data_IF_547035069905
#
_entry.id   IF_547035069905
#
_cell.length_a   1.000
_cell.length_b   1.000
_cell.length_c   1.000
_cell.angle_alpha   90.00
_cell.angle_beta   90.00
_cell.angle_gamma   90.00
#
_symmetry.space_group_name_H-M   'P 1'
#
loop_
_entity.id
_entity.type
_entity.pdbx_description
1 polymer ?
#
# COMPACT_ATOMS: atom_id res chain seq x y z
N UNK A 1 -18.65 26.25 30.04
CA UNK A 1 -18.85 25.40 28.40
C UNK A 1 -18.75 23.79 29.00
N UNK A 2 -19.64 23.13 29.37
CA UNK A 2 -19.78 21.84 30.05
C UNK A 2 -19.26 20.76 28.43
N UNK A 3 -18.15 20.53 28.58
CA UNK A 3 -17.20 18.88 28.05
C UNK A 3 -18.48 18.21 28.28
N UNK A 4 -19.30 17.68 27.77
CA UNK A 4 -19.32 16.00 28.30
C UNK A 4 -18.76 15.21 27.33
N UNK A 5 -17.71 15.16 28.01
CA UNK A 5 -17.22 13.60 27.91
C UNK A 5 -18.07 12.33 27.75
N UNK A 6 -17.92 11.84 26.41
CA UNK A 6 -18.96 10.28 26.27
C UNK A 6 -18.12 9.26 27.21
N UNK A 7 -18.60 8.77 28.14
CA UNK A 7 -18.45 8.00 29.14
C UNK A 7 -18.84 7.27 28.05
N UNK A 8 -17.60 5.93 27.46
CA UNK A 8 -17.28 4.79 26.91
C UNK A 8 -18.14 3.90 28.31
N UNK A 9 -18.90 3.61 28.23
CA UNK A 9 -19.63 2.87 29.28
C UNK A 9 -19.38 1.27 28.49
N UNK A 10 -18.65 0.37 28.97
CA UNK A 10 -18.42 -1.25 28.64
C UNK A 10 -19.32 -1.46 29.33
N UNK A 11 -20.47 -2.47 28.45
CA UNK A 11 -21.45 -3.11 28.76
C UNK A 11 -20.51 -4.93 29.45
N UNK A 12 -20.02 -4.81 30.47
CA UNK A 12 -19.71 -6.00 31.48
C UNK A 12 -20.28 -7.07 30.85
N UNK A 13 -21.51 -7.46 30.81
CA UNK A 13 -22.27 -8.56 30.74
C UNK A 13 -22.39 -9.19 29.10
N UNK A 14 -22.59 -8.23 28.34
CA UNK A 14 -22.46 -8.31 27.04
C UNK A 14 -20.54 -8.72 26.48
N UNK A 15 -19.95 -7.79 27.13
CA UNK A 15 -18.31 -8.51 26.53
C UNK A 15 -18.22 -9.98 27.37
N UNK A 16 -18.87 -10.18 28.43
CA UNK A 16 -18.70 -11.71 29.01
C UNK A 16 -19.22 -12.95 28.13
N UNK A 17 -20.15 -12.23 27.36
CA UNK A 17 -21.26 -12.98 26.55
C UNK A 17 -20.36 -13.35 25.76
N UNK A 18 -20.15 -12.59 24.77
CA UNK A 18 -18.87 -12.36 23.91
C UNK A 18 -17.55 -13.32 23.69
N UNK A 19 -17.07 -13.18 25.11
CA UNK A 19 -15.46 -14.17 25.44
C UNK A 19 -16.49 -15.26 25.06
N UNK A 20 -17.09 -15.87 26.42
CA UNK A 20 -18.08 -17.04 26.28
C UNK A 20 -17.94 -17.93 24.89
N UNK A 21 -19.02 -16.79 24.29
CA UNK A 21 -19.27 -17.85 22.47
C UNK A 21 -18.00 -17.84 22.19
N UNK A 22 -16.73 -16.84 22.41
CA UNK A 22 -15.91 -16.76 21.19
C UNK A 22 -14.75 -18.14 21.39
N UNK A 23 -14.85 -18.23 22.83
CA UNK A 23 -14.05 -19.80 22.99
C UNK A 23 -14.00 -21.04 22.63
N UNK A 24 -15.53 -21.01 22.50
CA UNK A 24 -15.90 -22.16 21.43
C UNK A 24 -15.24 -22.61 20.29
N UNK A 25 -15.14 -20.96 19.41
CA UNK A 25 -14.57 -21.27 17.80
C UNK A 25 -13.47 -20.10 17.96
N UNK A 26 -12.37 -21.32 17.25
CA UNK A 26 -10.96 -20.59 17.21
C UNK A 26 -11.14 -19.60 16.51
N UNK A 27 -11.90 -19.16 15.05
CA UNK A 27 -11.45 -18.25 14.22
C UNK A 27 -12.73 -16.87 15.33
N UNK A 28 -12.61 -16.94 16.13
CA UNK A 28 -13.87 -15.82 16.98
C UNK A 28 -12.86 -15.69 18.35
N UNK A 29 -12.41 -16.53 18.24
CA UNK A 29 -11.00 -16.67 19.65
C UNK A 29 -10.67 -15.43 19.11
N UNK A 30 -10.08 -15.98 18.39
CA UNK A 30 -8.80 -15.21 17.30
C UNK A 30 -8.69 -13.66 17.14
N UNK A 31 -10.53 -13.37 16.74
CA UNK A 31 -10.70 -12.32 16.53
C UNK A 31 -11.06 -11.59 17.63
N UNK A 32 -11.32 -12.06 18.98
CA UNK A 32 -11.60 -11.75 20.32
C UNK A 32 -10.10 -10.72 20.76
N UNK A 33 -8.99 -11.99 20.88
CA UNK A 33 -7.80 -11.72 21.30
C UNK A 33 -7.18 -10.38 20.38
N UNK A 34 -7.63 -10.60 18.74
CA UNK A 34 -6.83 -9.51 17.88
C UNK A 34 -7.92 -7.74 18.05
N UNK A 35 -8.78 -7.90 17.55
CA UNK A 35 -9.65 -7.08 17.65
C UNK A 35 -10.59 -6.37 19.19
N UNK A 36 -10.41 -7.26 20.29
CA UNK A 36 -10.77 -6.39 21.45
C UNK A 36 -9.69 -6.58 22.75
N UNK A 37 -8.53 -7.44 22.69
CA UNK A 37 -7.90 -7.45 23.57
C UNK A 37 -6.10 -6.93 23.08
N UNK A 38 -6.07 -6.43 21.43
CA UNK A 38 -4.88 -6.10 20.99
C UNK A 38 -3.76 -7.07 21.21
N UNK A 39 -4.12 -8.19 21.28
CA UNK A 39 -2.98 -9.84 21.01
C UNK A 39 -3.05 -9.98 20.01
N UNK A 40 -1.56 -9.73 19.36
CA UNK A 40 -1.54 -10.35 17.93
C UNK A 40 -1.63 -12.38 17.58
N UNK A 41 -2.18 -12.22 17.29
CA UNK A 41 -2.46 -13.76 17.03
C UNK A 41 -2.03 -14.07 15.56
N UNK A 42 -1.42 -15.25 15.29
CA UNK A 42 -0.69 -16.08 13.93
C UNK A 42 -2.25 -16.26 13.36
N UNK A 43 -2.61 -15.48 12.35
CA UNK A 43 -3.76 -16.15 11.43
C UNK A 43 -3.48 -17.57 11.08
N UNK A 44 -3.96 -18.84 11.42
CA UNK A 44 -3.39 -19.95 10.41
C UNK A 44 -3.57 -20.02 8.82
N UNK A 45 -4.13 -19.25 8.59
CA UNK A 45 -3.41 -19.37 6.81
C UNK A 45 -3.57 -17.70 6.51
N UNK A 46 -1.89 -18.12 5.78
CA UNK A 46 -1.50 -16.67 5.15
C UNK A 46 -2.27 -16.61 4.21
N UNK A 47 -3.18 -15.47 3.79
CA UNK A 47 -3.94 -14.77 2.79
C UNK A 47 -3.19 -15.76 1.77
N UNK A 48 -1.90 -15.16 1.43
CA UNK A 48 -0.99 -16.04 0.12
C UNK A 48 -0.04 -16.82 0.64
N UNK A 49 0.27 -18.02 0.11
CA UNK A 49 1.48 -18.66 0.00
C UNK A 49 3.02 -17.83 -0.64
N UNK A 50 4.00 -18.40 0.02
CA UNK A 50 5.41 -17.81 -0.36
C UNK A 50 5.37 -18.46 -1.93
N UNK A 51 5.16 -19.45 -1.89
CA UNK A 51 5.50 -20.08 -3.56
C UNK A 51 4.24 -19.82 -4.32
N UNK A 52 2.90 -19.59 -4.32
CA UNK A 52 2.30 -18.71 -4.78
C UNK A 52 2.55 -17.00 -5.24
N UNK A 53 3.23 -16.32 -4.53
CA UNK A 53 3.37 -15.36 -4.45
C UNK A 53 4.78 -15.14 -5.64
N UNK A 54 6.09 -16.08 -5.59
CA UNK A 54 6.94 -16.36 -6.58
C UNK A 54 6.81 -16.25 -7.28
N UNK A 55 5.56 -17.56 -7.24
CA UNK A 55 5.31 -18.16 -8.97
C UNK A 55 4.39 -16.60 -9.38
N UNK A 56 4.20 -15.70 -9.51
CA UNK A 56 4.11 -14.47 -9.70
C UNK A 56 5.12 -13.45 -10.79
N UNK A 57 6.18 -13.68 -9.55
CA UNK A 57 7.70 -13.53 -10.52
C UNK A 57 7.80 -13.20 -11.93
N UNK A 58 7.50 -11.92 -12.75
CA UNK A 58 7.98 -11.88 -13.84
C UNK A 58 9.07 -11.21 -14.42
N UNK A 59 9.93 -11.43 -15.29
CA UNK A 59 11.37 -10.77 -15.52
C UNK A 59 10.63 -9.52 -16.80
N UNK A 60 10.84 -8.29 -16.37
CA UNK A 60 10.40 -7.34 -17.12
C UNK A 60 10.67 -5.93 -16.85
N UNK A 61 10.77 -5.43 -17.85
CA UNK A 61 11.30 -3.31 -17.40
C UNK A 61 10.11 -2.86 -18.12
N UNK A 62 10.91 -1.68 -17.77
CA UNK A 62 9.71 -0.58 -17.90
C UNK A 62 9.36 0.08 -19.28
N UNK A 63 10.10 -0.34 -20.24
CA UNK A 63 10.37 -0.64 -22.33
C UNK A 63 8.81 -1.62 -22.50
N UNK A 64 9.05 -2.76 -21.63
CA UNK A 64 7.86 -3.78 -21.82
C UNK A 64 6.59 -2.89 -22.06
N UNK A 65 6.48 -2.55 -21.03
CA UNK A 65 5.31 -1.30 -20.55
C UNK A 65 4.88 -0.24 -21.17
N UNK A 66 5.58 0.43 -22.04
CA UNK A 66 5.47 1.23 -22.92
C UNK A 66 4.19 1.31 -23.98
N UNK A 67 3.09 1.99 -24.16
CA UNK A 67 2.12 2.24 -25.13
C UNK A 67 1.08 1.22 -24.57
N UNK A 68 1.23 0.24 -23.66
CA UNK A 68 -0.09 -0.70 -22.87
C UNK A 68 -0.80 0.08 -21.95
N UNK A 69 -2.07 -0.43 -22.09
CA UNK A 69 -3.29 0.38 -21.25
C UNK A 69 -2.69 0.03 -19.98
N UNK A 70 -3.26 1.07 -18.71
CA UNK A 70 -2.66 1.10 -17.78
C UNK A 70 -3.41 1.79 -16.64
N UNK A 71 -4.17 1.26 -15.60
CA UNK A 71 -4.96 1.93 -14.45
C UNK A 71 -3.57 2.18 -13.55
N UNK A 72 -3.99 3.09 -12.98
CA UNK A 72 -3.25 3.70 -11.83
C UNK A 72 -3.63 3.85 -10.24
N UNK A 73 -3.45 3.13 -9.30
CA UNK A 73 -3.15 3.45 -7.50
C UNK A 73 -2.66 4.34 -7.16
N UNK A 74 -3.24 5.29 -6.15
CA UNK A 74 -2.28 6.13 -5.23
C UNK A 74 -2.98 5.57 -4.19
N UNK A 75 -1.94 5.52 -2.77
CA UNK A 75 -2.11 4.92 -1.40
C UNK A 75 -1.06 6.22 -0.79
N UNK A 76 -1.63 7.37 -0.11
CA UNK A 76 -1.64 8.96 0.07
C UNK A 76 -1.18 8.78 1.47
N UNK A 77 0.69 8.95 1.94
CA UNK A 77 0.46 9.43 3.86
C UNK A 77 1.17 10.34 3.48
N UNK A 78 1.18 11.61 4.68
CA UNK A 78 1.42 12.68 5.16
C UNK A 78 2.71 12.50 5.76
N UNK A 79 2.91 11.86 6.69
CA UNK A 79 4.19 12.54 7.34
C UNK A 79 4.93 11.14 8.04
N UNK A 80 4.24 10.01 8.53
CA UNK A 80 4.94 8.91 9.15
C UNK A 80 4.96 7.93 8.38
N UNK A 81 4.42 7.39 7.13
CA UNK A 81 4.35 6.75 6.41
C UNK A 81 4.65 6.56 4.84
N UNK A 82 5.01 5.49 4.19
CA UNK A 82 5.15 5.43 2.76
C UNK A 82 4.12 5.80 1.53
N UNK A 83 4.28 7.01 0.89
CA UNK A 83 2.82 6.89 -0.15
C UNK A 83 3.60 6.36 -1.56
N UNK A 84 2.84 4.83 -1.76
CA UNK A 84 3.14 3.99 -2.62
C UNK A 84 1.90 4.60 -4.05
N UNK A 85 2.52 4.77 -5.28
CA UNK A 85 2.00 4.83 -6.30
C UNK A 85 2.04 3.48 -7.30
N UNK A 86 1.16 2.68 -7.78
CA UNK A 86 1.43 1.47 -8.28
C UNK A 86 0.32 1.51 -9.79
N UNK A 87 1.17 1.19 -10.90
CA UNK A 87 0.60 1.01 -12.24
C UNK A 87 -0.05 -0.46 -12.49
N UNK A 88 -0.69 -0.82 -12.74
CA UNK A 88 -1.48 -2.07 -13.11
C UNK A 88 -1.55 -1.86 -14.77
N UNK A 89 -1.01 -3.36 -15.63
CA UNK A 89 -1.08 -3.07 -16.96
C UNK A 89 -1.61 -4.41 -17.24
N UNK A 90 -3.05 -4.54 -17.47
CA UNK A 90 -3.42 -5.80 -17.94
C UNK A 90 -2.87 -6.18 -19.35
N UNK A 91 -2.20 -7.53 -19.48
CA UNK A 91 -1.78 -7.91 -20.29
C UNK A 91 -2.92 -9.45 -21.23
N UNK A 92 -2.51 -9.46 -21.95
CA UNK A 92 -3.53 -10.97 -22.65
C UNK A 92 -4.57 -11.53 -22.19
N UNK A 93 -5.42 -11.90 -22.88
CA UNK A 93 -6.85 -12.90 -22.25
C UNK A 93 -6.48 -13.99 -21.07
N UNK A 94 -5.23 -13.75 -20.28
CA UNK A 94 -4.85 -14.69 -19.38
C UNK A 94 -5.33 -14.61 -17.98
N UNK A 95 -5.69 -13.12 -17.76
CA UNK A 95 -5.84 -12.97 -16.89
C UNK A 95 -4.69 -12.64 -15.51
N UNK A 96 -3.49 -11.71 -16.42
CA UNK A 96 -2.20 -11.18 -15.91
C UNK A 96 -2.14 -9.89 -15.87
N UNK A 97 -1.81 -9.25 -14.59
CA UNK A 97 -1.55 -8.00 -14.07
C UNK A 97 0.09 -7.94 -14.26
N UNK A 98 0.55 -6.92 -14.66
CA UNK A 98 1.84 -6.67 -14.60
C UNK A 98 1.61 -5.55 -13.81
N UNK A 99 2.79 -4.89 -13.07
CA UNK A 99 3.01 -4.08 -12.09
C UNK A 99 4.13 -3.56 -12.04
N UNK A 100 4.15 -1.90 -12.06
CA UNK A 100 4.80 -1.10 -11.90
C UNK A 100 4.76 0.11 -10.35
N UNK A 101 5.28 0.25 -9.46
CA UNK A 101 5.43 0.78 -8.09
C UNK A 101 6.44 1.22 -8.01
N UNK A 102 6.18 2.60 -7.47
CA UNK A 102 6.80 3.42 -6.94
C UNK A 102 6.59 4.02 -5.50
N UNK A 103 7.44 4.35 -4.66
CA UNK A 103 7.24 4.28 -3.43
C UNK A 103 8.01 5.42 -2.90
N UNK A 104 7.41 6.39 -2.09
CA UNK A 104 8.05 7.66 -1.18
C UNK A 104 7.86 7.60 -0.07
N UNK A 105 9.01 8.30 0.89
CA UNK A 105 8.79 8.61 2.03
C UNK A 105 9.50 10.07 2.45
N UNK A 106 8.79 10.69 3.22
CA UNK A 106 10.12 11.91 3.89
C UNK A 106 11.20 11.42 4.39
N UNK A 107 12.32 12.28 3.85
CA UNK A 107 13.75 12.20 4.28
C UNK A 107 13.66 12.29 5.97
N UNK A 108 12.75 13.32 6.63
CA UNK A 108 12.98 13.32 8.64
C UNK A 108 12.65 12.13 8.54
N UNK A 109 12.19 10.94 8.11
CA UNK A 109 11.42 9.86 8.69
C UNK A 109 12.96 8.86 8.72
N UNK A 110 13.77 8.92 7.88
CA UNK A 110 14.95 8.18 7.94
C UNK A 110 15.69 8.57 9.20
N UNK A 111 15.57 9.47 9.63
CA UNK A 111 16.06 10.32 10.93
C UNK A 111 15.74 10.35 12.59
N UNK A 112 14.42 10.25 12.15
CA UNK A 112 13.78 10.20 13.15
C UNK A 112 13.81 8.48 14.21
N UNK A 113 14.24 9.09 15.63
CA UNK A 113 14.49 8.04 16.68
C UNK A 113 13.37 7.55 17.15
N UNK A 114 12.11 8.16 17.07
CA UNK A 114 10.78 7.63 17.02
C UNK A 114 10.03 6.96 15.70
N UNK A 115 10.90 6.29 14.94
CA UNK A 115 10.20 5.39 13.68
C UNK A 115 11.29 4.43 14.04
N UNK A 116 10.29 3.64 14.19
CA UNK A 116 11.32 2.23 14.81
C UNK A 116 11.73 1.66 13.16
N UNK A 117 11.28 1.76 12.47
CA UNK A 117 11.34 1.33 10.57
C UNK A 117 12.74 2.10 10.16
N UNK A 118 12.87 2.97 10.80
CA UNK A 118 14.31 3.46 9.98
C UNK A 118 15.43 3.61 9.28
N UNK A 119 15.56 2.26 10.14
CA UNK A 119 16.96 1.53 9.67
C UNK A 119 16.62 0.45 8.39
N UNK A 120 15.66 0.18 8.10
CA UNK A 120 15.02 -0.41 6.88
C UNK A 120 15.04 0.34 6.09
N UNK A 121 14.51 1.43 6.57
CA UNK A 121 13.95 2.37 5.03
C UNK A 121 15.39 3.04 4.80
N UNK A 122 16.15 3.23 5.42
CA UNK A 122 17.79 3.60 4.96
C UNK A 122 17.82 2.64 4.01
N UNK A 123 17.75 0.96 4.40
CA UNK A 123 18.23 0.18 3.56
C UNK A 123 17.96 0.20 2.14
N UNK A 124 16.27 0.40 2.23
CA UNK A 124 15.77 0.41 1.13
C UNK A 124 15.73 1.86 0.21
N UNK A 125 15.95 2.77 0.88
CA UNK A 125 16.46 3.98 -0.01
C UNK A 125 17.91 4.09 -0.42
N UNK A 126 19.07 3.15 -0.09
CA UNK A 126 20.22 3.21 -0.46
C UNK A 126 19.93 1.98 -1.72
N UNK A 127 19.47 0.88 -1.81
CA UNK A 127 19.04 -0.06 -2.89
C UNK A 127 18.18 0.15 -4.14
N UNK A 128 17.33 1.52 -3.86
CA UNK A 128 16.53 2.06 -4.06
C UNK A 128 14.92 1.43 -4.16
N UNK A 129 14.69 1.08 -3.54
CA UNK A 129 13.04 0.24 -3.34
C UNK A 129 12.18 1.42 -2.90
N UNK A 130 12.63 2.72 -2.25
CA UNK A 130 12.05 4.09 -1.98
C UNK A 130 12.97 5.33 -1.94
N UNK A 131 11.99 6.25 -2.88
CA UNK A 131 12.61 7.23 -2.53
C UNK A 131 12.29 8.68 -1.64
N UNK A 132 13.42 9.23 -1.34
CA UNK A 132 13.10 10.17 -0.36
C UNK A 132 12.49 11.55 -0.76
N UNK A 133 11.40 12.03 -0.21
CA UNK A 133 11.20 13.55 -0.99
C UNK A 133 11.74 14.32 0.39
N UNK A 134 12.44 15.67 0.07
CA UNK A 134 12.46 16.57 0.88
C UNK A 134 11.57 16.78 2.29
N UNK A 135 12.31 17.37 2.91
CA UNK A 135 11.19 17.81 3.87
C UNK A 135 10.75 16.75 5.32
N UNK A 136 10.13 17.15 6.24
CA UNK A 136 9.01 16.21 6.77
C UNK A 136 7.67 15.82 6.59
N UNK A 137 7.26 16.17 5.08
CA UNK A 137 6.10 15.61 4.56
C UNK A 137 6.26 15.51 3.62
N UNK A 138 5.15 14.33 3.08
CA UNK A 138 4.92 14.05 1.34
C UNK A 138 4.60 15.51 1.00
N UNK A 139 5.20 15.79 -0.05
CA UNK A 139 4.80 16.44 -1.27
C UNK A 139 3.84 15.84 -2.02
N UNK A 140 3.02 16.41 -1.87
CA UNK A 140 1.91 15.46 -3.21
C UNK A 140 1.74 16.21 -4.53
N UNK A 141 1.93 16.99 -4.62
CA UNK A 141 2.64 17.56 -5.98
C UNK A 141 3.94 16.89 -6.98
N UNK A 142 4.83 17.19 -5.76
CA UNK A 142 6.26 16.16 -6.48
C UNK A 142 5.25 14.22 -6.93
N UNK A 143 4.42 13.94 -6.16
CA UNK A 143 4.18 12.79 -6.37
C UNK A 143 3.09 12.69 -7.34
N UNK A 144 2.01 13.81 -7.46
CA UNK A 144 1.37 13.63 -8.61
C UNK A 144 2.30 14.26 -9.97
N UNK A 145 3.10 14.96 -9.99
CA UNK A 145 4.15 15.66 -10.93
C UNK A 145 4.28 13.96 -11.40
N UNK A 146 5.02 13.34 -10.63
CA UNK A 146 5.57 11.84 -10.89
C UNK A 146 4.86 11.10 -11.59
N UNK A 147 3.85 10.88 -11.07
CA UNK A 147 2.49 10.18 -11.51
C UNK A 147 2.19 10.39 -12.67
N UNK A 148 2.38 11.78 -13.17
CA UNK A 148 1.39 12.22 -14.47
C UNK A 148 2.66 12.21 -15.69
N UNK A 149 4.14 12.69 -15.29
CA UNK A 149 5.28 12.15 -16.08
C UNK A 149 5.01 10.91 -16.51
N UNK A 150 5.00 9.65 -15.41
CA UNK A 150 5.34 8.39 -15.71
C UNK A 150 3.97 7.95 -16.74
N UNK A 151 2.61 8.59 -16.20
CA UNK A 151 1.33 7.94 -16.95
C UNK A 151 1.66 8.37 -18.51
N UNK A 152 2.22 9.75 -18.70
CA UNK A 152 2.26 10.57 -19.95
C UNK A 152 3.57 9.76 -20.96
N UNK A 153 4.64 9.40 -20.52
CA UNK A 153 5.88 7.90 -20.71
C UNK A 153 5.33 7.11 -21.26
N UNK A 154 4.41 6.29 -20.32
CA UNK A 154 3.76 5.14 -20.57
C UNK A 154 2.68 4.95 -21.33
N UNK A 155 1.64 6.10 -21.39
CA UNK A 155 0.44 6.12 -22.23
C UNK A 155 0.42 6.84 -22.97
N UNK A 156 1.42 7.88 -23.48
CA UNK A 156 0.90 8.34 -24.36
C UNK A 156 1.01 7.97 -25.99
N UNK A 157 1.69 6.82 -26.52
CA UNK A 157 1.46 6.01 -27.82
C UNK A 157 -0.05 5.41 -27.63
N UNK A 158 -0.80 4.52 -26.91
CA UNK A 158 -1.72 4.26 -26.53
C UNK A 158 -3.13 5.50 -27.22
N UNK A 159 -2.67 6.46 -26.06
CA UNK A 159 -3.95 7.24 -25.93
C UNK A 159 -3.97 7.91 -27.64
N UNK A 160 -2.37 8.40 -28.19
CA UNK A 160 -2.45 9.25 -29.29
C UNK A 160 -3.26 8.04 -30.33
N UNK A 161 -3.33 6.42 -30.12
CA UNK A 161 -3.72 5.16 -31.18
C UNK A 161 -5.17 5.13 -31.10
N UNK A 162 -5.64 5.79 -29.91
CA UNK A 162 -7.23 5.08 -29.66
C UNK A 162 -8.01 6.77 -30.10
N UNK A 163 -7.09 7.70 -30.09
CA UNK A 163 -8.02 8.73 -30.53
C UNK A 163 -7.54 9.61 -31.99
N UNK A 164 -7.03 8.78 -32.55
CA UNK A 164 -6.78 9.32 -33.98
C UNK A 164 -5.67 10.60 -34.19
N UNK A 165 -4.68 10.33 -32.84
CA UNK A 165 -4.27 12.27 -32.89
C UNK A 165 -2.86 11.34 -32.81
N UNK A 166 -2.19 10.83 -34.25
CA UNK A 166 -0.63 10.48 -34.35
C UNK A 166 -0.44 12.59 -34.91
N UNK A 167 1.04 12.69 -34.20
CA UNK A 167 1.85 13.68 -34.43
C UNK A 167 2.17 13.83 -35.43
N UNK A 168 1.69 14.61 -36.55
CA UNK A 168 2.49 15.16 -37.99
C UNK A 168 4.04 15.31 -37.45
#
# INVERSE_FOLDING_TARGET
MNLSCAEFVLDSAALHDTIQKARGIPSQWTEMLTKRFNIWCQGEIPWMGEGTWKSCQLDYDENDLKGLECYAGLDLSLTGDITSICYTFPVDNKNKLLLLTRHYLPEAQLQNPANKNRAVYRQWAQIGWIRTTQGDCIDYDVSVMTFSKTASTLISSWWASRHGMLPT
#
